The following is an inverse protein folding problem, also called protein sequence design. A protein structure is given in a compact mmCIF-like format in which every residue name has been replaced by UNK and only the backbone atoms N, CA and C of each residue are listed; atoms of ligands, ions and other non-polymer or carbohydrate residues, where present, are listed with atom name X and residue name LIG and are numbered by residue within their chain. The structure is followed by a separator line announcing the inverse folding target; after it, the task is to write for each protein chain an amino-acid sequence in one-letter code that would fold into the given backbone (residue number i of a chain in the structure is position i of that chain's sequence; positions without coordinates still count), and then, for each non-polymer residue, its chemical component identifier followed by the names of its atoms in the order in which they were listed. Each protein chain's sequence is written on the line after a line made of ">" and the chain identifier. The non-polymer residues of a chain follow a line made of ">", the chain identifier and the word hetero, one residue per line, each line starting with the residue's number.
data_IF_561572755273
#
_entry.id   IF_561572755273
#
_cell.length_a   1.000
_cell.length_b   1.000
_cell.length_c   1.000
_cell.angle_alpha   90.00
_cell.angle_beta   90.00
_cell.angle_gamma   90.00
#
_symmetry.space_group_name_H-M   'P 1'
#
loop_
_entity.id
_entity.type
_entity.pdbx_description
1 polymer ?
#
# COMPACT_ATOMS: atom_id res chain seq x y z
N UNK A 1 29.89 -5.13 -13.06
CA UNK A 1 29.04 -5.80 -13.39
C UNK A 1 28.22 -5.54 -12.56
N UNK A 2 26.55 -5.58 -13.14
CA UNK A 2 25.48 -5.16 -11.91
C UNK A 2 25.12 -6.61 -11.61
N UNK A 3 24.76 -6.52 -10.16
CA UNK A 3 24.39 -8.16 -10.05
C UNK A 3 22.91 -8.77 -9.87
N UNK A 4 22.69 -9.90 -10.03
CA UNK A 4 21.04 -10.25 -10.65
C UNK A 4 20.20 -9.19 -9.90
N UNK A 5 19.14 -8.96 -10.97
CA UNK A 5 18.50 -7.71 -10.61
C UNK A 5 17.84 -8.58 -8.52
N UNK A 6 17.77 -7.48 -7.78
CA UNK A 6 17.14 -8.49 -6.80
C UNK A 6 15.52 -8.67 -6.72
N UNK A 7 15.66 -10.14 -5.91
CA UNK A 7 13.67 -10.82 -6.26
C UNK A 7 12.96 -10.62 -5.42
N UNK A 8 12.74 -9.42 -5.34
CA UNK A 8 11.57 -8.75 -4.18
C UNK A 8 11.69 -6.79 -5.25
N UNK A 9 10.57 -6.35 -4.45
CA UNK A 9 10.41 -5.16 -5.21
C UNK A 9 9.70 -4.45 -3.57
N UNK A 10 9.20 -2.93 -3.96
CA UNK A 10 9.57 -1.83 -3.12
C UNK A 10 7.92 -2.13 -2.54
N UNK A 11 7.41 -3.01 -2.52
CA UNK A 11 5.96 -3.61 -1.84
C UNK A 11 6.56 -4.76 -0.88
N UNK A 12 7.83 -5.14 -1.13
CA UNK A 12 7.99 -6.44 -0.12
C UNK A 12 8.85 -5.46 1.05
N UNK A 13 9.40 -4.68 0.37
CA UNK A 13 10.40 -3.73 1.35
C UNK A 13 9.33 -3.16 2.72
N UNK A 14 8.68 -2.14 1.75
CA UNK A 14 7.36 -1.79 2.79
C UNK A 14 6.68 -2.87 3.61
N UNK A 15 6.08 -3.94 2.86
CA UNK A 15 5.22 -5.04 3.98
C UNK A 15 6.41 -5.50 5.00
N UNK A 16 7.88 -5.59 4.78
CA UNK A 16 8.24 -6.04 5.80
C UNK A 16 8.58 -5.25 6.93
N UNK A 17 8.69 -3.53 6.41
CA UNK A 17 9.13 -2.84 7.63
C UNK A 17 7.69 -2.59 9.03
N UNK A 18 7.08 -2.63 7.80
CA UNK A 18 5.14 -2.38 8.35
C UNK A 18 4.67 -3.72 9.50
N UNK A 19 5.60 -4.79 8.84
CA UNK A 19 5.54 -6.14 9.87
C UNK A 19 6.14 -6.18 11.15
N UNK A 20 7.08 -5.18 11.16
CA UNK A 20 8.10 -5.26 11.89
C UNK A 20 7.26 -4.13 12.86
N UNK A 21 6.81 -3.10 12.36
CA UNK A 21 6.48 -1.82 13.03
C UNK A 21 5.11 -2.49 13.76
N UNK A 22 4.59 -3.27 13.08
CA UNK A 22 3.27 -3.99 13.89
C UNK A 22 3.36 -4.92 15.05
N UNK A 23 4.72 -5.24 15.64
CA UNK A 23 5.09 -6.11 16.10
C UNK A 23 6.21 -5.87 16.91
N UNK A 24 5.98 -6.18 18.46
CA UNK A 24 7.02 -5.84 19.21
C UNK A 24 8.79 -6.45 18.54
N UNK A 25 8.33 -7.79 18.80
CA UNK A 25 9.84 -8.51 17.64
C UNK A 25 9.41 -9.09 16.66
N UNK A 26 10.03 -9.96 15.66
CA UNK A 26 9.29 -10.68 14.92
C UNK A 26 11.02 -11.61 14.27
N UNK A 27 10.37 -12.67 14.55
CA UNK A 27 11.35 -13.74 13.56
C UNK A 27 11.44 -14.12 11.89
N UNK A 28 13.11 -14.28 11.72
CA UNK A 28 12.81 -14.21 10.38
C UNK A 28 12.00 -15.16 9.14
N UNK A 29 11.77 -16.26 10.21
CA UNK A 29 10.58 -17.37 9.80
C UNK A 29 9.12 -16.33 9.46
N UNK A 30 8.85 -15.52 10.58
CA UNK A 30 7.49 -14.52 10.30
C UNK A 30 7.34 -14.00 9.04
N UNK A 31 8.51 -13.43 9.16
CA UNK A 31 9.01 -12.21 7.88
C UNK A 31 8.99 -12.94 6.84
N UNK A 32 9.45 -13.86 6.53
CA UNK A 32 9.49 -14.73 4.72
C UNK A 32 8.02 -15.16 4.37
N UNK A 33 7.38 -15.77 5.40
CA UNK A 33 6.05 -16.01 5.55
C UNK A 33 5.03 -14.72 5.05
N UNK A 34 4.98 -13.73 6.04
CA UNK A 34 4.33 -12.15 6.08
C UNK A 34 4.54 -11.76 4.65
N UNK A 35 5.87 -11.61 3.87
CA UNK A 35 6.02 -10.72 3.29
C UNK A 35 5.94 -11.56 1.86
N UNK A 36 5.79 -12.87 1.79
CA UNK A 36 5.85 -13.60 0.59
C UNK A 36 6.97 -13.58 -0.45
N UNK A 37 8.38 -13.91 0.61
CA UNK A 37 9.50 -13.69 -0.71
C UNK A 37 10.71 -15.22 0.09
N UNK A 38 11.28 -15.14 -0.36
CA UNK A 38 12.22 -15.88 -0.03
C UNK A 38 13.43 -16.09 0.87
N UNK A 39 14.10 -16.92 1.96
CA UNK A 39 15.11 -16.03 2.66
C UNK A 39 16.00 -15.39 2.14
N UNK A 40 16.53 -15.79 1.09
CA UNK A 40 17.54 -15.27 0.30
C UNK A 40 17.51 -13.91 0.05
N UNK A 41 16.25 -13.30 -0.13
CA UNK A 41 15.50 -11.97 -0.01
C UNK A 41 15.04 -11.07 0.93
N UNK A 42 14.62 -11.82 2.04
CA UNK A 42 14.24 -11.38 3.08
C UNK A 42 15.32 -11.03 3.70
N UNK A 43 16.59 -12.17 3.89
CA UNK A 43 18.16 -11.41 4.50
C UNK A 43 18.35 -10.48 3.67
N UNK A 44 18.64 -9.76 2.54
CA UNK A 44 19.03 -8.73 1.34
C UNK A 44 18.12 -7.79 2.32
N UNK A 45 16.71 -7.79 2.02
CA UNK A 45 15.61 -6.86 2.52
C UNK A 45 16.16 -6.35 4.08
N UNK A 46 16.83 -6.88 4.90
CA UNK A 46 16.71 -7.01 6.33
C UNK A 46 18.69 -6.35 6.53
N UNK A 47 19.36 -6.98 5.65
CA UNK A 47 20.31 -6.23 5.76
C UNK A 47 20.77 -4.81 5.07
N UNK A 48 19.60 -4.71 3.94
CA UNK A 48 19.54 -3.18 3.88
C UNK A 48 18.57 -1.71 4.36
N UNK A 49 17.58 -2.57 5.38
CA UNK A 49 17.15 -1.52 6.45
C UNK A 49 18.34 -1.44 7.93
N UNK A 50 18.64 -2.87 8.02
CA UNK A 50 20.03 -2.03 8.76
C UNK A 50 21.00 -1.60 8.68
N UNK A 51 22.03 -1.20 7.46
CA UNK A 51 22.63 -0.20 7.53
C UNK A 51 21.89 1.50 6.99
N UNK A 52 20.38 1.45 6.94
CA UNK A 52 19.91 2.64 6.67
C UNK A 52 19.85 2.83 8.22
N UNK A 53 19.60 2.32 9.74
CA UNK A 53 19.60 2.09 10.65
C UNK A 53 17.91 1.93 11.16
N UNK A 54 16.94 1.44 10.22
CA UNK A 54 15.91 1.58 10.17
C UNK A 54 15.64 0.11 11.27
N UNK A 55 16.07 -1.03 11.13
CA UNK A 55 16.22 -1.74 12.04
C UNK A 55 17.04 -2.54 13.35
N UNK A 56 16.66 -2.91 14.17
CA UNK A 56 17.94 -3.67 14.82
C UNK A 56 17.22 -5.40 14.89
N UNK A 57 18.38 -6.29 14.69
CA UNK A 57 18.35 -8.16 15.04
C UNK A 57 18.90 -8.10 16.30
N UNK A 58 18.30 -8.71 16.76
CA UNK A 58 19.07 -9.62 17.77
C UNK A 58 18.83 -11.15 18.21
N UNK A 59 18.93 -11.49 19.61
CA UNK A 59 18.68 -12.93 19.42
C UNK A 59 16.92 -13.41 19.25
N UNK A 60 16.15 -12.31 20.17
CA UNK A 60 14.86 -12.92 19.83
C UNK A 60 14.40 -12.28 18.56
N UNK A 61 14.99 -11.55 17.41
CA UNK A 61 14.32 -11.19 16.66
C UNK A 61 15.02 -10.36 15.99
N UNK A 62 13.63 -9.34 14.96
CA UNK A 62 13.73 -8.18 14.29
C UNK A 62 12.98 -6.60 15.10
N UNK A 63 13.39 -5.38 15.32
CA UNK A 63 12.78 -4.72 15.42
C UNK A 63 13.23 -3.74 14.98
N UNK A 64 11.79 -2.38 15.12
CA UNK A 64 12.38 -1.28 14.53
C UNK A 64 13.34 -0.32 15.71
N UNK A 65 14.48 0.40 14.65
CA UNK A 65 14.75 1.81 15.67
C UNK A 65 13.71 3.18 15.56
N UNK A 66 14.10 3.87 16.75
CA UNK A 66 13.28 5.10 16.49
C UNK A 66 13.12 6.26 14.85
N UNK A 67 14.17 5.61 14.35
CA UNK A 67 14.69 6.22 12.79
C UNK A 67 13.85 5.22 12.55
N UNK A 68 13.32 4.06 12.29
CA UNK A 68 12.83 2.85 11.64
C UNK A 68 11.14 3.39 11.75
N UNK A 69 10.41 3.94 12.54
CA UNK A 69 9.48 4.17 13.20
C UNK A 69 9.33 5.33 12.68
N UNK A 70 10.16 6.55 12.74
CA UNK A 70 9.71 7.85 12.28
C UNK A 70 9.56 7.73 10.58
N UNK A 71 10.11 6.95 9.55
CA UNK A 71 10.31 6.52 8.40
C UNK A 71 8.64 5.80 7.93
N UNK A 72 8.83 5.18 8.43
CA UNK A 72 7.50 4.21 8.58
C UNK A 72 6.24 5.05 9.00
N UNK A 73 6.45 5.63 9.69
CA UNK A 73 5.02 6.89 10.06
C UNK A 73 5.02 7.74 8.90
N UNK A 74 6.25 8.19 8.44
CA UNK A 74 6.19 9.04 7.04
C UNK A 74 5.29 8.95 5.49
N UNK A 75 5.30 7.33 5.61
CA UNK A 75 4.32 6.98 4.47
C UNK A 75 3.76 5.63 5.58
N UNK A 76 2.68 6.51 5.95
CA UNK A 76 1.91 5.30 6.96
C UNK A 76 0.70 5.58 5.88
N UNK A 77 0.43 4.31 5.27
CA UNK A 77 -0.70 4.07 4.92
C UNK A 77 -1.33 2.75 5.72
N UNK A 78 -3.00 3.39 5.30
CA UNK A 78 -3.83 2.49 5.72
C UNK A 78 -4.29 1.62 4.72
N UNK A 79 -4.82 0.75 5.34
CA UNK A 79 -5.01 -0.82 4.29
C UNK A 79 -5.90 -1.59 4.63
N UNK A 80 -7.08 -1.89 3.37
CA UNK A 80 -8.44 -2.33 4.26
C UNK A 80 -8.99 -3.26 2.47
N UNK A 81 -9.32 -4.65 2.83
CA UNK A 81 -10.61 -5.12 1.99
C UNK A 81 -11.60 -4.09 1.78
N UNK A 82 -12.34 -4.10 0.68
CA UNK A 82 -13.25 -3.34 -0.20
C UNK A 82 -14.02 -4.28 -0.41
N UNK A 83 -15.49 -3.90 -0.40
CA UNK A 83 -16.26 -4.95 -1.52
C UNK A 83 -16.16 -4.54 -2.97
N UNK A 84 -16.91 -5.57 -3.12
CA UNK A 84 -17.13 -5.61 -5.05
C UNK A 84 -18.48 -4.41 -5.32
N UNK A 85 -18.17 -3.54 -6.28
CA UNK A 85 -19.25 -2.24 -6.70
C UNK A 85 -19.30 -2.65 -7.80
N UNK A 86 -19.88 -1.88 -8.85
CA UNK A 86 -19.99 -1.70 -10.20
C UNK A 86 -18.67 -0.35 -10.43
N UNK A 87 -18.66 0.21 -9.81
CA UNK A 87 -17.05 1.01 -10.37
C UNK A 87 -15.78 0.07 -9.78
N UNK A 88 -15.68 -0.80 -9.81
CA UNK A 88 -14.56 -2.18 -9.33
C UNK A 88 -14.73 -3.03 -10.75
N UNK A 89 -13.31 -2.82 -11.63
CA UNK A 89 -13.00 -3.79 -12.60
C UNK A 89 -13.11 -5.01 -12.09
N UNK A 90 -13.19 -5.34 -11.02
CA UNK A 90 -12.47 -7.58 -10.35
C UNK A 90 -13.45 -7.75 -9.46
N UNK A 91 -13.55 -8.96 -8.98
CA UNK A 91 -14.40 -9.77 -8.49
C UNK A 91 -13.95 -8.99 -6.56
N UNK A 92 -12.64 -8.59 -6.45
CA UNK A 92 -11.44 -8.49 -5.78
C UNK A 92 -10.91 -6.84 -5.56
N UNK A 93 -11.54 -6.23 -4.45
CA UNK A 93 -11.26 -5.06 -4.40
C UNK A 93 -10.14 -4.54 -2.70
N UNK A 94 -8.86 -4.21 -3.17
CA UNK A 94 -8.39 -3.50 -1.96
C UNK A 94 -7.91 -2.42 -1.78
N UNK A 95 -8.36 -1.63 -0.71
CA UNK A 95 -7.90 -0.47 -0.50
C UNK A 95 -6.89 -0.24 0.16
N UNK A 96 -6.31 1.27 -0.12
CA UNK A 96 -4.92 1.91 0.19
C UNK A 96 -5.48 3.24 0.38
N UNK A 97 -5.42 3.98 1.51
CA UNK A 97 -5.69 5.14 1.95
C UNK A 97 -4.25 5.78 2.66
N UNK A 98 -4.06 7.07 1.76
CA UNK A 98 -2.75 8.21 1.74
C UNK A 98 -2.96 9.80 2.00
N UNK A 99 -2.58 9.86 3.00
CA UNK A 99 -2.89 10.90 3.71
C UNK A 99 -2.49 12.23 2.68
N UNK A 100 -3.15 13.41 2.74
CA UNK A 100 -2.75 14.27 2.14
C UNK A 100 -2.04 14.46 1.08
N UNK A 101 -2.26 14.20 -0.04
CA UNK A 101 -1.66 13.60 -1.23
C UNK A 101 -3.13 13.99 -2.44
N UNK A 102 -4.16 14.36 -2.33
CA UNK A 102 -4.96 14.94 -3.53
C UNK A 102 -3.55 15.56 -4.77
N UNK A 103 -3.00 16.66 -4.20
CA UNK A 103 -2.43 17.37 -5.11
C UNK A 103 -1.36 16.43 -5.71
N UNK A 104 -0.98 15.19 -5.36
CA UNK A 104 -0.41 14.40 -6.79
C UNK A 104 -1.06 13.65 -7.37
N UNK A 105 -2.90 13.93 -7.67
CA UNK A 105 -3.64 13.30 -8.63
C UNK A 105 -3.67 14.14 -9.34
N UNK A 106 -3.54 13.75 -11.21
CA UNK A 106 -3.94 14.23 -11.88
C UNK A 106 -5.49 13.91 -12.31
N UNK A 107 -5.29 12.57 -12.87
CA UNK A 107 -6.80 11.95 -13.77
C UNK A 107 -6.79 10.63 -12.93
N UNK A 108 -5.71 10.08 -12.09
CA UNK A 108 -5.82 8.29 -11.44
C UNK A 108 -5.36 7.30 -12.38
N UNK A 109 -5.09 7.83 -13.94
CA UNK A 109 -4.30 7.18 -14.72
C UNK A 109 -2.97 6.26 -14.86
N UNK A 110 -2.45 6.92 -14.06
CA UNK A 110 -0.71 6.74 -13.61
C UNK A 110 -0.83 5.59 -12.22
N UNK A 111 -1.87 5.70 -11.30
CA UNK A 111 -2.19 4.59 -10.33
C UNK A 111 -2.46 3.24 -11.05
N UNK A 112 -3.36 3.60 -11.88
CA UNK A 112 -4.07 2.46 -12.48
C UNK A 112 -3.36 1.76 -13.43
N UNK A 113 -2.09 2.31 -13.88
CA UNK A 113 -1.32 1.94 -14.88
C UNK A 113 0.23 1.12 -13.41
N UNK A 114 0.09 1.78 -12.90
CA UNK A 114 1.28 1.61 -11.69
C UNK A 114 0.69 -0.14 -11.23
N UNK A 115 -0.62 -0.50 -10.62
CA UNK A 115 -1.54 -1.02 -10.39
C UNK A 115 -1.65 -2.74 -11.18
N UNK A 116 -2.07 -2.39 -12.33
CA UNK A 116 -1.98 -3.13 -13.76
C UNK A 116 -0.36 -3.98 -13.83
N UNK A 117 0.71 -3.03 -13.75
CA UNK A 117 2.48 -3.79 -13.73
C UNK A 117 2.30 -4.41 -12.69
N UNK A 118 1.45 -4.22 -11.98
CA UNK A 118 1.74 -5.37 -10.42
C UNK A 118 0.83 -6.54 -10.70
N UNK A 119 0.28 -6.71 -11.48
CA UNK A 119 -0.28 -8.06 -11.63
C UNK A 119 -2.12 -7.64 -11.51
N UNK A 120 -2.84 -6.18 -10.95
CA UNK A 120 -3.73 -6.47 -10.84
C UNK A 120 -4.93 -6.00 -12.03
N UNK A 121 -5.98 -6.17 -12.25
CA UNK A 121 -6.52 -6.42 -13.58
C UNK A 121 -7.00 -4.90 -14.14
N UNK A 122 -6.97 -3.67 -12.39
CA UNK A 122 -7.08 -2.32 -12.91
C UNK A 122 -7.01 -2.26 -10.98
N UNK A 123 -7.04 -0.31 -11.47
CA UNK A 123 -7.11 0.12 -10.00
C UNK A 123 -8.08 1.35 -10.37
N UNK A 124 -8.55 2.09 -9.41
CA UNK A 124 -9.79 3.10 -9.12
C UNK A 124 -9.09 4.00 -7.99
N UNK A 125 -9.16 5.06 -8.16
CA UNK A 125 -8.60 6.44 -7.43
C UNK A 125 -9.45 7.71 -6.93
N UNK A 126 -9.39 7.35 -5.76
CA UNK A 126 -10.51 8.31 -5.68
C UNK A 126 -9.98 9.52 -4.20
N UNK A 127 -10.24 10.78 -4.79
CA UNK A 127 -10.13 11.55 -3.95
C UNK A 127 -10.45 12.14 -2.46
N UNK A 128 -10.71 12.71 -1.18
CA UNK A 128 -11.67 13.43 -0.91
C UNK A 128 -11.56 14.60 -0.28
N UNK A 129 -12.47 15.19 -0.63
CA UNK A 129 -12.44 17.17 -1.23
C UNK A 129 -14.13 17.09 -0.17
N UNK A 130 -13.96 18.35 0.54
CA UNK A 130 -14.94 18.89 1.01
C UNK A 130 -15.96 17.16 1.94
N UNK A 131 -15.17 17.03 2.47
CA UNK A 131 -15.79 16.06 2.73
C UNK A 131 -16.50 15.07 2.47
N UNK A 132 -16.32 14.69 1.45
CA UNK A 132 -16.75 13.86 -0.25
C UNK A 132 -15.79 12.99 -0.76
N UNK A 133 -16.39 11.70 -1.33
CA UNK A 133 -15.22 11.06 -1.78
C UNK A 133 -15.66 11.25 -3.64
N UNK A 134 -14.47 11.75 -4.35
CA UNK A 134 -14.74 12.64 -5.15
C UNK A 134 -13.41 11.04 -6.68
N UNK A 135 -14.11 11.21 -7.97
CA UNK A 135 -12.85 10.84 -8.92
C UNK A 135 -12.39 12.22 -9.69
N UNK A 136 -10.78 12.20 -9.52
CA UNK A 136 -10.23 13.58 -9.68
C UNK A 136 -10.42 14.47 -11.54
N UNK A 137 -10.68 13.72 -12.28
CA UNK A 137 -11.27 14.30 -13.74
C UNK A 137 -12.82 13.96 -14.00
N UNK A 138 -13.53 13.32 -12.58
CA UNK A 138 -14.88 13.01 -13.24
C UNK A 138 -15.79 13.76 -12.51
N UNK A 139 -16.52 14.58 -13.00
CA UNK A 139 -18.46 14.85 -11.84
C UNK A 139 -19.35 13.35 -11.89
N UNK A 140 -18.81 13.10 -10.80
CA UNK A 140 -19.94 11.54 -10.65
C UNK A 140 -19.20 11.36 -8.77
N UNK A 141 -21.19 11.65 -8.93
CA UNK A 141 -21.29 11.02 -7.50
C UNK A 141 -21.69 10.06 -6.69
N UNK A 142 -20.33 9.70 -6.20
CA UNK A 142 -20.10 8.61 -5.52
C UNK A 142 -21.20 8.48 -4.67
N UNK A 143 -21.39 9.39 -3.62
CA UNK A 143 -22.54 9.09 -2.24
C UNK A 143 -23.55 8.48 -2.88
N UNK A 144 -24.61 9.10 -3.87
CA UNK A 144 -25.73 8.93 -4.39
C UNK A 144 -25.44 7.67 -5.21
N UNK A 145 -24.39 7.48 -5.81
CA UNK A 145 -24.93 6.25 -6.57
C UNK A 145 -24.20 4.79 -6.23
N UNK A 146 -22.91 4.64 -5.35
CA UNK A 146 -22.35 4.02 -5.12
C UNK A 146 -22.01 3.99 -3.84
N UNK A 147 -23.77 4.34 -2.75
CA UNK A 147 -23.21 4.20 -1.49
C UNK A 147 -23.04 3.25 -0.46
N UNK A 148 -22.76 2.05 -0.95
CA UNK A 148 -21.95 0.73 -0.42
C UNK A 148 -20.31 0.91 -0.46
N UNK A 149 -20.36 1.29 -1.72
CA UNK A 149 -18.35 2.25 -1.98
C UNK A 149 -18.28 3.13 -0.23
N UNK A 150 -19.12 4.45 -0.79
CA UNK A 150 -18.49 5.54 -0.30
C UNK A 150 -18.56 5.38 1.80
N UNK A 151 -19.48 4.34 1.86
CA UNK A 151 -19.94 3.79 3.64
C UNK A 151 -18.79 2.80 3.96
N UNK A 152 -18.14 2.20 2.81
CA UNK A 152 -17.23 1.36 3.14
C UNK A 152 -15.92 1.97 3.51
N UNK A 153 -15.57 2.96 2.53
CA UNK A 153 -14.58 3.80 2.74
C UNK A 153 -14.70 4.63 3.72
N UNK A 154 -15.68 5.68 4.46
CA UNK A 154 -16.00 5.67 5.89
C UNK A 154 -15.65 5.00 6.66
N UNK A 155 -16.05 4.13 6.78
CA UNK A 155 -16.68 3.09 8.08
C UNK A 155 -14.71 2.74 8.21
N UNK A 156 -13.73 1.93 6.86
CA UNK A 156 -12.71 1.35 7.09
C UNK A 156 -11.30 2.52 7.32
N UNK A 157 -11.61 3.76 6.41
CA UNK A 157 -10.30 4.18 6.58
C UNK A 157 -10.78 5.71 7.68
N UNK A 158 -11.83 6.23 7.70
CA UNK A 158 -12.38 7.43 8.31
C UNK A 158 -10.94 9.02 7.75
N UNK A 159 -11.26 8.87 6.56
CA UNK A 159 -11.13 10.01 5.27
C UNK A 159 -11.29 10.92 5.32
N UNK A 160 -10.11 12.49 5.33
CA UNK A 160 -10.14 13.35 5.41
C UNK A 160 -10.22 14.44 4.34
N UNK A 161 -10.54 15.65 3.92
CA UNK A 161 -10.08 15.97 2.90
C UNK A 161 -8.67 16.13 2.60
N UNK A 162 -8.39 16.14 1.20
CA UNK A 162 -6.97 15.90 0.32
C UNK A 162 -6.14 14.72 0.57
N UNK A 163 -7.11 13.91 1.38
CA UNK A 163 -6.72 12.16 1.41
C UNK A 163 -7.07 11.61 -0.39
N UNK A 164 -6.41 9.88 0.00
CA UNK A 164 -6.32 9.45 -1.20
C UNK A 164 -6.92 8.01 -1.21
N UNK A 165 -7.66 7.83 -1.71
CA UNK A 165 -7.44 6.05 -1.97
C UNK A 165 -7.59 5.79 -3.13
N UNK A 166 -6.79 4.82 -3.02
CA UNK A 166 -6.27 3.39 -4.21
C UNK A 166 -7.30 2.68 -3.88
N UNK A 167 -7.76 1.89 -5.00
CA UNK A 167 -8.44 0.68 -5.01
C UNK A 167 -8.27 0.11 -6.34
N UNK A 168 -7.29 -1.20 -5.62
CA UNK A 168 -6.89 -2.06 -6.22
C UNK A 168 -7.61 -3.39 -6.82
N UNK A 169 -7.91 -3.57 -7.95
CA UNK A 169 -8.72 -4.72 -8.51
C UNK A 169 -7.87 -5.51 -9.34
N UNK A 170 -8.83 -7.21 -8.75
CA UNK A 170 -7.83 -7.82 -9.28
C UNK A 170 -9.05 -9.75 -8.64
N UNK A 171 -8.66 -10.73 -9.83
CA UNK A 171 -9.00 -11.83 -9.53
C UNK A 171 -9.01 -12.73 -8.23
N UNK A 172 -7.84 -12.29 -7.38
CA UNK A 172 -7.53 -12.42 -6.24
C UNK A 172 -6.88 -11.24 -5.33
N UNK A 173 -7.16 -11.62 -4.23
CA UNK A 173 -7.11 -10.51 -2.92
C UNK A 173 -5.74 -10.16 -3.27
N UNK A 174 -4.70 -11.45 -3.02
CA UNK A 174 -3.44 -10.66 -3.00
C UNK A 174 -3.06 -10.12 -4.05
N UNK A 175 -3.38 -10.09 -4.92
CA UNK A 175 -3.05 -9.31 -6.24
C UNK A 175 -3.61 -8.26 -6.36
N UNK A 176 -5.15 -8.14 -5.74
CA UNK A 176 -5.50 -6.58 -5.84
C UNK A 176 -5.08 -5.65 -4.47
N UNK A 177 -4.53 -6.17 -3.57
CA UNK A 177 -3.92 -5.77 -2.90
C UNK A 177 -2.38 -4.85 -3.36
N UNK A 178 -1.44 -6.42 -3.96
CA UNK A 178 -0.31 -5.86 -4.10
C UNK A 178 -0.26 -4.53 -5.31
N UNK A 179 -1.92 -4.52 -6.42
CA UNK A 179 -1.73 -3.85 -7.15
C UNK A 179 -2.17 -2.33 -6.66
N UNK A 180 -2.88 -2.21 -5.29
CA UNK A 180 -3.14 -1.06 -4.53
C UNK A 180 -2.21 -0.38 -3.67
N UNK A 181 -1.06 -1.48 -3.57
CA UNK A 181 0.13 -1.00 -2.55
C UNK A 181 0.95 -0.81 -3.51
N UNK A 182 1.08 -0.96 -4.68
CA UNK A 182 2.32 -0.56 -5.91
C UNK A 182 2.25 0.47 -6.13
N UNK A 183 0.47 1.29 -6.54
CA UNK A 183 0.02 2.34 -6.96
C UNK A 183 0.62 3.48 -5.60
N UNK A 184 0.19 3.14 -4.22
CA UNK A 184 0.22 4.18 -3.08
C UNK A 184 1.73 3.99 -2.88
N UNK A 185 2.83 3.08 -2.92
CA UNK A 185 4.04 3.27 -2.62
C UNK A 185 4.69 4.38 -4.05
N UNK A 186 4.24 4.27 -4.84
CA UNK A 186 4.81 4.63 -6.14
C UNK A 186 4.12 6.32 -6.43
N UNK A 187 3.16 6.93 -5.51
CA UNK A 187 2.69 7.62 -4.95
C UNK A 187 3.57 8.91 -4.04
N UNK A 188 3.76 8.34 -3.19
CA UNK A 188 4.14 8.38 -1.55
C UNK A 188 5.83 8.50 -2.07
N UNK A 189 6.05 8.37 -3.39
CA UNK A 189 7.80 8.14 -3.96
C UNK A 189 8.69 7.05 -2.67
N UNK A 190 8.14 6.18 -2.38
CA UNK A 190 8.67 5.21 -0.97
C UNK A 190 10.10 4.66 -1.70
N UNK A 191 10.78 5.12 -1.00
CA UNK A 191 12.43 4.59 -1.31
C UNK A 191 13.42 4.44 -0.05
N UNK A 192 14.08 3.57 0.18
CA UNK A 192 15.15 2.98 0.88
C UNK A 192 16.55 3.16 1.00
#
# INVERSE_FOLDING_TARGET
>A
MKGPAPRFTKQHVWKTIHSIGENKTLSRKNLTRNVGVGEGSIRTILTQLKKKNFIKITQSGVSLTEKGKKFLNRFALQTSQLPQTKLTVAKYNFGVLIRKKAHKISSGIEQRDTAIKAGAVGATTIIYKNKKPVFPDVNYDIEKKELALASSLHSKFMPEDDDVIIIGSANSLRIAKEGALAAALELVKFKI
#
